data_IF_918486230843
#
_entry.id   IF_918486230843
#
_cell.length_a   1.000
_cell.length_b   1.000
_cell.length_c   1.000
_cell.angle_alpha   90.00
_cell.angle_beta   90.00
_cell.angle_gamma   90.00
#
_symmetry.space_group_name_H-M   'P 1'
#
loop_
_entity.id
_entity.type
_entity.pdbx_description
1 polymer ?
#
# COMPACT_ATOMS: atom_id res chain seq x y z
N UNK A 1 -21.08 -30.53 -25.67
CA UNK A 1 -20.44 -29.88 -25.68
C UNK A 1 -19.42 -29.64 -24.27
N UNK A 2 -18.29 -30.28 -25.35
CA UNK A 2 -17.26 -30.11 -24.80
C UNK A 2 -16.14 -29.34 -24.22
N UNK A 3 -15.86 -29.23 -22.42
CA UNK A 3 -15.26 -28.17 -22.04
C UNK A 3 -13.69 -28.71 -22.47
N UNK A 4 -13.29 -27.72 -23.91
CA UNK A 4 -11.79 -27.69 -23.70
C UNK A 4 -11.12 -27.30 -22.26
N UNK A 5 -10.31 -27.82 -21.70
CA UNK A 5 -10.01 -27.12 -20.67
C UNK A 5 -8.43 -26.54 -21.23
N UNK A 6 -8.18 -25.43 -21.25
CA UNK A 6 -7.67 -24.58 -21.32
C UNK A 6 -6.06 -25.11 -20.77
N UNK A 7 -5.10 -25.63 -21.41
CA UNK A 7 -3.99 -25.79 -20.77
C UNK A 7 -3.10 -24.84 -19.83
N UNK A 8 -3.09 -24.84 -18.79
CA UNK A 8 -2.47 -23.75 -18.20
C UNK A 8 -1.46 -23.57 -18.24
N UNK A 9 0.15 -22.83 -18.83
CA UNK A 9 1.03 -23.14 -18.80
C UNK A 9 1.81 -23.07 -17.69
N UNK A 10 3.23 -23.56 -17.69
CA UNK A 10 4.28 -23.43 -16.73
C UNK A 10 4.15 -21.96 -16.79
N UNK A 11 4.60 -20.89 -16.89
CA UNK A 11 4.91 -19.54 -16.90
C UNK A 11 3.73 -19.23 -16.34
N UNK A 12 2.38 -19.19 -16.78
CA UNK A 12 1.11 -18.75 -15.83
C UNK A 12 1.20 -19.94 -14.14
N UNK A 13 1.26 -20.78 -14.24
CA UNK A 13 1.77 -21.56 -12.99
C UNK A 13 2.83 -20.49 -12.14
N UNK A 14 3.58 -20.51 -12.84
CA UNK A 14 4.65 -19.88 -11.70
C UNK A 14 4.42 -18.81 -11.56
N UNK A 15 3.50 -17.80 -12.27
CA UNK A 15 3.05 -15.99 -11.83
C UNK A 15 2.06 -16.31 -10.95
N UNK A 16 1.73 -17.60 -10.88
CA UNK A 16 0.64 -18.21 -9.14
C UNK A 16 1.54 -18.18 -8.21
N UNK A 17 2.43 -18.83 -8.43
CA UNK A 17 3.26 -19.43 -7.24
C UNK A 17 3.92 -17.90 -6.64
N UNK A 18 4.56 -17.15 -7.84
CA UNK A 18 4.96 -15.87 -7.65
C UNK A 18 3.80 -15.02 -6.64
N UNK A 19 2.45 -14.89 -7.60
CA UNK A 19 1.73 -14.02 -6.71
C UNK A 19 1.49 -14.60 -4.94
N UNK A 20 1.64 -15.71 -4.74
CA UNK A 20 1.30 -16.70 -3.74
C UNK A 20 2.35 -16.28 -2.83
N UNK A 21 3.31 -16.43 -3.28
CA UNK A 21 4.84 -15.85 -2.35
C UNK A 21 4.23 -14.47 -2.05
N UNK A 22 3.86 -13.28 -2.82
CA UNK A 22 3.88 -12.09 -2.43
C UNK A 22 2.62 -11.85 -0.83
N UNK A 23 1.53 -12.52 -1.32
CA UNK A 23 0.64 -12.54 -0.16
C UNK A 23 1.65 -12.87 1.23
N UNK A 24 1.58 -14.30 1.32
CA UNK A 24 3.49 -14.70 2.16
C UNK A 24 3.55 -13.13 2.80
N UNK A 25 4.74 -12.84 1.99
CA UNK A 25 5.74 -12.41 2.66
C UNK A 25 4.59 -10.76 2.88
N UNK A 26 3.98 -10.26 2.67
CA UNK A 26 3.00 -9.02 3.24
C UNK A 26 2.22 -9.46 4.69
N UNK A 27 2.33 -11.04 4.87
CA UNK A 27 1.43 -11.13 5.78
C UNK A 27 2.99 -11.45 6.92
N UNK A 28 3.48 -11.80 6.58
CA UNK A 28 4.97 -12.26 7.67
C UNK A 28 5.86 -10.36 8.17
N UNK A 29 5.65 -9.74 7.03
CA UNK A 29 6.11 -8.48 7.70
C UNK A 29 4.93 -7.50 8.68
N UNK A 30 3.38 -7.90 8.15
CA UNK A 30 2.32 -7.48 9.08
C UNK A 30 2.22 -8.47 10.37
N UNK A 31 2.22 -9.28 10.27
CA UNK A 31 2.53 -10.16 11.28
C UNK A 31 3.78 -9.70 12.72
N UNK A 32 4.81 -9.77 12.03
CA UNK A 32 6.21 -9.65 12.63
C UNK A 32 6.22 -8.78 13.44
N UNK A 33 5.91 -7.47 12.66
CA UNK A 33 5.59 -6.11 13.15
C UNK A 33 5.21 -5.70 14.43
N UNK A 34 3.70 -6.13 13.97
CA UNK A 34 2.70 -6.14 14.94
C UNK A 34 3.01 -6.91 16.11
N UNK A 35 3.36 -8.03 15.90
CA UNK A 35 4.12 -8.75 17.62
C UNK A 35 4.70 -7.71 18.30
N UNK A 36 6.28 -8.19 17.34
CA UNK A 36 6.93 -6.88 18.32
C UNK A 36 6.52 -5.70 18.63
N UNK A 37 5.36 -5.06 18.22
CA UNK A 37 5.00 -4.05 18.79
C UNK A 37 4.02 -4.24 20.03
N UNK A 38 2.72 -5.17 20.01
CA UNK A 38 1.75 -5.51 20.95
C UNK A 38 3.05 -6.26 22.48
N UNK A 39 3.96 -7.16 21.90
CA UNK A 39 4.60 -7.33 23.05
C UNK A 39 5.43 -6.33 24.11
N UNK A 40 6.53 -5.25 23.19
CA UNK A 40 6.82 -4.25 24.11
C UNK A 40 6.06 -3.19 24.08
N UNK A 41 5.29 -2.89 23.61
CA UNK A 41 4.46 -1.71 24.18
C UNK A 41 3.12 -2.42 25.06
N UNK A 42 2.80 -0.59 25.42
CA UNK A 42 1.42 -0.66 26.34
C UNK A 42 0.14 0.05 25.48
N UNK A 43 -1.20 -0.50 25.71
CA UNK A 43 -1.74 0.11 24.49
C UNK A 43 -2.25 1.33 24.82
N UNK A 44 -1.81 1.87 25.66
CA UNK A 44 -1.88 3.58 25.65
C UNK A 44 -0.72 4.19 25.68
N UNK A 45 0.31 3.64 25.20
CA UNK A 45 1.42 4.06 24.14
C UNK A 45 0.69 4.62 22.80
N UNK A 46 1.38 5.47 22.49
CA UNK A 46 0.82 6.58 21.43
C UNK A 46 2.00 6.19 20.36
N UNK A 47 3.07 5.76 20.33
CA UNK A 47 4.34 5.31 19.51
C UNK A 47 3.55 3.66 18.95
N UNK A 48 2.99 2.79 19.62
CA UNK A 48 2.60 1.84 19.51
C UNK A 48 1.70 1.94 18.11
N UNK A 49 0.06 2.92 18.25
CA UNK A 49 -0.50 3.12 17.75
C UNK A 49 0.04 3.86 16.28
N UNK A 50 1.20 4.27 16.23
CA UNK A 50 1.51 4.84 14.96
C UNK A 50 2.10 3.91 14.40
N UNK A 51 2.98 2.96 14.99
CA UNK A 51 3.85 2.26 14.03
C UNK A 51 2.51 1.33 13.42
N UNK A 52 1.90 0.73 14.50
CA UNK A 52 0.58 -0.63 14.08
C UNK A 52 -0.14 0.27 12.91
N UNK A 53 -0.55 1.14 13.07
CA UNK A 53 -1.74 1.60 12.05
C UNK A 53 -1.08 2.15 10.59
N UNK A 54 0.64 2.73 10.71
CA UNK A 54 1.34 2.89 9.78
C UNK A 54 1.63 1.32 8.67
N UNK A 55 2.00 0.61 9.55
CA UNK A 55 2.91 -0.74 8.85
C UNK A 55 1.33 -1.29 8.30
N UNK A 56 0.40 -1.53 9.19
CA UNK A 56 -1.12 -2.05 8.77
C UNK A 56 -2.14 -1.08 7.18
N UNK A 57 -1.33 0.16 7.49
CA UNK A 57 -2.44 1.19 6.26
C UNK A 57 -1.21 0.91 5.12
N UNK A 58 0.04 0.62 5.07
CA UNK A 58 0.96 0.39 3.88
C UNK A 58 0.90 -0.73 3.15
N UNK A 59 1.39 -2.04 4.28
CA UNK A 59 2.18 -2.97 4.08
C UNK A 59 0.47 -4.20 3.49
N UNK A 60 -0.70 -4.35 4.30
CA UNK A 60 -1.58 -5.01 4.11
C UNK A 60 -2.44 -4.62 3.25
N UNK A 61 -3.08 -3.33 3.67
CA UNK A 61 -3.92 -2.86 3.27
C UNK A 61 -3.79 -2.07 1.68
N UNK A 62 -2.41 -0.97 1.86
CA UNK A 62 -2.48 -0.60 0.59
C UNK A 62 -1.68 -1.53 -0.83
N UNK A 63 -0.78 -2.57 -0.56
CA UNK A 63 0.04 -3.45 -1.09
C UNK A 63 -1.12 -4.55 -1.44
N UNK A 64 -2.39 -4.68 -0.68
CA UNK A 64 -3.67 -5.71 -1.13
C UNK A 64 -4.69 -5.02 -2.37
N UNK A 65 -4.76 -3.80 -1.93
CA UNK A 65 -5.98 -2.89 -2.88
C UNK A 65 -4.78 -2.37 -4.20
N UNK A 66 -3.56 -2.72 -4.31
CA UNK A 66 -2.65 -2.22 -5.58
C UNK A 66 -3.02 -3.71 -6.32
N UNK A 67 -2.45 -4.78 -5.74
CA UNK A 67 -2.42 -5.87 -6.55
C UNK A 67 -3.52 -6.75 -7.04
N UNK A 68 -4.99 -6.09 -6.39
CA UNK A 68 -6.17 -6.54 -6.41
C UNK A 68 -6.14 -6.43 -8.26
N UNK A 69 -6.32 -5.68 -8.80
CA UNK A 69 -5.69 -5.13 -10.32
C UNK A 69 -4.97 -6.05 -11.36
N UNK A 70 -4.04 -7.15 -11.11
CA UNK A 70 -3.37 -7.61 -11.55
C UNK A 70 -3.78 -9.01 -11.81
N UNK A 71 -3.69 -9.30 -13.38
CA UNK A 71 -4.26 -10.33 -13.80
C UNK A 71 -3.68 -11.40 -13.67
N UNK A 72 -2.96 -11.80 -12.88
CA UNK A 72 -2.01 -13.05 -12.44
C UNK A 72 -2.53 -12.77 -10.70
N UNK A 73 -2.96 -12.45 -10.28
CA UNK A 73 -3.61 -12.56 -8.80
C UNK A 73 -4.34 -12.99 -8.83
N UNK A 74 -4.11 -14.38 -8.10
CA UNK A 74 -5.26 -15.71 -7.91
C UNK A 74 -5.69 -15.73 -7.01
N UNK A 75 -5.76 -14.85 -6.37
CA UNK A 75 -7.25 -14.52 -5.58
C UNK A 75 -7.90 -13.43 -5.83
N UNK A 76 -8.16 -13.21 -6.88
CA UNK A 76 -8.84 -11.60 -7.71
C UNK A 76 -9.58 -12.28 -9.04
N UNK A 77 -8.73 -13.29 -9.36
CA UNK A 77 -9.01 -13.48 -10.53
C UNK A 77 -10.39 -13.83 -10.71
N UNK A 78 -11.40 -14.47 -10.05
CA UNK A 78 -13.04 -14.54 -10.50
C UNK A 78 -13.94 -13.48 -10.11
N UNK A 79 -13.01 -12.50 -9.48
CA UNK A 79 -13.94 -10.98 -9.54
C UNK A 79 -14.17 -10.60 -10.00
N UNK A 80 -15.17 -9.66 -10.37
CA UNK A 80 -15.55 -9.19 -11.39
C UNK A 80 -15.13 -7.28 -11.40
N UNK A 81 -14.99 -6.90 -12.60
CA UNK A 81 -14.26 -5.27 -12.43
C UNK A 81 -15.11 -4.76 -11.24
N UNK A 82 -16.59 -4.61 -11.25
CA UNK A 82 -16.95 -3.40 -10.08
C UNK A 82 -16.92 -4.30 -8.65
N UNK A 83 -16.38 -5.09 -8.30
CA UNK A 83 -16.24 -5.34 -7.16
C UNK A 83 -15.24 -4.99 -6.86
N UNK A 84 -14.07 -5.54 -7.69
CA UNK A 84 -12.90 -4.83 -7.53
C UNK A 84 -12.26 -3.41 -7.27
N UNK A 85 -13.23 -2.84 -8.16
CA UNK A 85 -12.94 -1.07 -7.38
C UNK A 85 -13.61 -0.79 -6.24
N UNK A 86 -14.64 -1.80 -5.77
CA UNK A 86 -15.51 -1.16 -4.04
C UNK A 86 -13.83 -1.50 -3.28
N UNK A 87 -13.37 -3.21 -3.52
CA UNK A 87 -12.96 -3.43 -2.88
C UNK A 87 -10.92 -2.68 -2.59
N UNK A 88 -10.47 -2.34 -3.69
CA UNK A 88 -9.68 -1.36 -4.28
C UNK A 88 -10.33 0.14 -2.87
N UNK A 89 -11.43 1.01 -3.45
CA UNK A 89 -11.58 2.04 -2.58
C UNK A 89 -11.72 1.89 -1.17
N UNK A 90 -12.16 0.53 -0.60
CA UNK A 90 -12.68 -0.04 0.48
C UNK A 90 -11.30 0.15 1.61
N UNK A 91 -10.81 -0.44 0.66
CA UNK A 91 -8.79 -0.45 1.58
C UNK A 91 -7.92 0.41 1.52
N UNK A 92 -8.11 1.13 0.55
CA UNK A 92 -7.27 2.57 0.34
C UNK A 92 -7.91 3.62 1.03
N UNK A 93 -9.60 3.55 1.58
CA UNK A 93 -10.24 4.16 2.04
C UNK A 93 -10.04 3.83 4.02
N UNK A 94 -9.46 2.57 4.28
CA UNK A 94 -9.45 1.88 5.42
C UNK A 94 -7.75 2.83 5.89
N UNK A 95 -7.15 2.47 5.01
CA UNK A 95 -5.40 2.77 4.90
C UNK A 95 -5.05 4.27 5.07
N UNK A 96 -5.84 4.88 4.39
CA UNK A 96 -5.10 6.60 4.48
C UNK A 96 -6.22 6.95 6.00
N UNK A 97 -6.92 6.19 6.28
CA UNK A 97 -7.97 6.70 7.65
C UNK A 97 -6.66 6.40 8.85
N UNK A 98 -6.59 5.18 8.99
CA UNK A 98 -5.06 3.98 9.81
C UNK A 98 -4.35 5.33 9.74
N UNK A 99 -3.04 5.67 8.20
CA UNK A 99 -2.26 6.43 8.81
C UNK A 99 -1.82 7.92 9.04
N UNK A 100 -3.33 8.94 8.96
CA UNK A 100 -4.20 9.60 9.73
C UNK A 100 -4.11 9.74 10.82
N UNK A 101 -4.60 8.48 11.48
CA UNK A 101 -4.85 8.42 12.91
C UNK A 101 -3.74 8.03 13.45
N UNK A 102 -2.77 7.09 12.86
CA UNK A 102 -1.78 6.79 13.15
C UNK A 102 -0.31 8.67 13.58
N UNK A 103 -0.27 8.68 12.09
CA UNK A 103 0.13 10.60 11.91
C UNK A 103 -0.64 11.75 13.66
N UNK A 104 -1.71 11.58 14.17
CA UNK A 104 -2.03 12.22 14.46
C UNK A 104 -1.80 11.81 16.49
N UNK A 105 -1.46 10.31 16.50
CA UNK A 105 -0.70 9.69 17.59
C UNK A 105 0.46 10.23 17.54
N UNK A 106 1.45 10.18 16.65
CA UNK A 106 2.88 10.67 16.81
C UNK A 106 2.68 12.48 17.30
N UNK A 107 2.12 13.19 16.10
CA UNK A 107 1.89 14.58 16.45
C UNK A 107 1.77 15.02 18.09
N UNK A 108 0.65 13.91 18.76
CA UNK A 108 0.39 14.65 20.14
C UNK A 108 1.78 13.98 21.40
N UNK A 109 2.14 12.96 20.98
CA UNK A 109 3.45 12.17 21.42
C UNK A 109 4.60 13.19 21.75
N UNK A 110 4.43 13.73 20.13
CA UNK A 110 5.52 14.97 20.08
C UNK A 110 5.10 16.24 20.85
N UNK A 111 4.01 16.77 21.33
CA UNK A 111 3.37 17.63 21.69
C UNK A 111 4.04 17.44 23.58
N UNK A 112 3.11 16.56 23.58
CA UNK A 112 3.75 16.40 25.17
C UNK A 112 5.40 15.99 25.57
N UNK A 113 5.84 15.87 24.58
CA UNK A 113 7.43 15.92 24.71
C UNK A 113 8.28 17.41 24.77
N UNK A 114 7.36 18.21 24.26
CA UNK A 114 8.08 19.33 23.34
C UNK A 114 8.87 18.99 22.17
N UNK A 115 9.04 18.46 21.57
CA UNK A 115 9.62 17.58 20.50
C UNK A 115 9.36 18.31 18.93
N UNK A 116 10.00 18.91 17.85
CA UNK A 116 9.66 19.17 17.06
C UNK A 116 8.65 18.31 15.96
N UNK A 117 8.18 18.79 15.02
CA UNK A 117 7.25 17.86 13.91
C UNK A 117 7.88 18.35 12.85
N UNK A 118 8.00 16.50 12.05
CA UNK A 118 8.24 16.65 10.46
C UNK A 118 9.71 16.71 10.07
N UNK A 119 10.55 16.78 11.32
CA UNK A 119 11.75 17.25 10.78
C UNK A 119 12.98 15.91 10.04
N UNK A 120 12.54 14.73 10.51
CA UNK A 120 13.21 13.59 10.15
C UNK A 120 13.08 12.94 8.59
N UNK A 121 13.64 12.33 8.14
CA UNK A 121 13.51 11.95 6.52
C UNK A 121 12.28 10.88 6.48
N UNK A 122 12.46 10.07 7.83
CA UNK A 122 10.90 9.45 7.87
C UNK A 122 9.60 10.19 7.96
N UNK A 123 10.03 11.39 9.27
CA UNK A 123 9.01 12.27 9.23
C UNK A 123 8.16 12.87 7.64
N UNK A 124 9.40 13.76 7.07
CA UNK A 124 9.00 13.80 5.46
C UNK A 124 8.43 13.16 4.80
N UNK A 125 9.19 12.26 4.32
CA UNK A 125 8.63 10.84 3.71
C UNK A 125 7.43 10.55 3.81
N UNK A 126 7.09 10.07 5.10
CA UNK A 126 5.41 9.73 5.55
C UNK A 126 4.14 10.91 5.28
N UNK A 127 4.74 12.21 5.63
CA UNK A 127 3.63 13.44 5.14
C UNK A 127 3.93 13.90 3.62
N UNK A 128 4.42 13.35 3.33
CA UNK A 128 4.43 13.67 1.59
C UNK A 128 3.52 12.66 0.79
N UNK A 129 4.46 11.37 1.49
CA UNK A 129 3.52 9.82 0.62
C UNK A 129 1.57 10.34 1.49
N UNK A 130 1.53 10.72 2.68
CA UNK A 130 0.36 11.10 2.89
C UNK A 130 -0.96 12.07 1.79
N UNK A 131 -0.10 13.37 1.90
CA UNK A 131 -0.38 14.18 1.11
C UNK A 131 -0.66 13.74 -0.40
N UNK A 132 -0.26 12.76 -0.84
CA UNK A 132 -0.14 11.99 -2.22
C UNK A 132 -1.31 11.13 -2.16
N UNK A 133 -1.24 10.26 -1.39
CA UNK A 133 -2.23 9.51 -0.84
C UNK A 133 -3.51 10.28 -0.90
N UNK A 134 -4.15 11.12 -0.32
CA UNK A 134 -4.85 12.18 -0.05
C UNK A 134 -5.43 12.36 -1.45
N UNK A 135 -4.52 12.92 -1.72
CA UNK A 135 -4.97 13.56 -3.57
C UNK A 135 -5.01 12.36 -4.23
N UNK A 136 -4.24 11.45 -3.90
CA UNK A 136 -4.92 10.23 -4.82
C UNK A 136 -6.48 10.00 -4.91
N UNK A 137 -7.05 9.53 -3.51
CA UNK A 137 -8.25 9.54 -3.39
C UNK A 137 -9.43 10.21 -3.89
N UNK A 138 -8.75 11.42 -3.76
CA UNK A 138 -10.10 12.59 -4.46
C UNK A 138 -10.15 12.14 -6.03
N UNK A 139 -9.45 11.95 -6.59
CA UNK A 139 -8.82 11.38 -8.04
C UNK A 139 -9.35 10.13 -8.25
N UNK A 140 -9.40 9.75 -7.20
CA UNK A 140 -9.99 7.94 -7.45
C UNK A 140 -11.75 8.33 -7.05
N UNK A 141 -11.93 9.30 -6.53
CA UNK A 141 -13.53 9.49 -6.30
C UNK A 141 -14.00 10.36 -7.61
N UNK A 142 -13.11 11.29 -8.20
CA UNK A 142 -13.36 11.91 -9.66
C UNK A 142 -13.28 10.80 -10.90
N UNK A 143 -12.78 10.19 -10.54
CA UNK A 143 -12.57 9.16 -11.84
C UNK A 143 -14.05 7.93 -11.52
N UNK A 144 -14.10 7.64 -10.72
CA UNK A 144 -15.41 7.00 -10.55
C UNK A 144 -16.33 7.45 -11.43
N UNK A 145 -16.38 8.83 -10.95
CA UNK A 145 -17.41 9.49 -11.42
C UNK A 145 -17.60 10.31 -13.17
N UNK A 146 -16.30 10.27 -13.63
CA UNK A 146 -15.70 10.59 -14.23
C UNK A 146 -16.58 11.05 -15.78
N UNK A 147 -17.37 10.18 -15.95
CA UNK A 147 -18.97 10.91 -16.96
C UNK A 147 -19.63 12.02 -16.88
N UNK A 148 -19.97 11.88 -15.38
CA UNK A 148 -20.55 13.51 -15.09
C UNK A 148 -19.58 14.67 -14.81
N UNK A 149 -18.33 14.84 -14.78
CA UNK A 149 -17.08 15.56 -14.65
C UNK A 149 -16.27 15.92 -15.94
N UNK A 150 -16.54 15.30 -17.07
CA UNK A 150 -16.27 15.85 -18.25
C UNK A 150 -16.38 17.12 -18.78
N UNK A 151 -16.61 17.92 -18.10
CA UNK A 151 -17.05 19.29 -18.36
C UNK A 151 -15.53 20.05 -17.79
N UNK A 152 -14.54 19.02 -16.39
CA UNK A 152 -13.67 19.75 -15.71
C UNK A 152 -12.46 19.37 -16.31
N UNK A 153 -12.40 17.73 -16.68
CA UNK A 153 -11.31 17.15 -17.46
C UNK A 153 -11.49 15.64 -18.44
N UNK A 154 -10.63 15.35 -19.08
CA UNK A 154 -10.55 13.93 -19.89
C UNK A 154 -11.15 12.87 -18.65
N UNK A 155 -11.95 12.39 -18.82
CA UNK A 155 -11.83 10.97 -18.11
C UNK A 155 -10.62 10.18 -17.66
N UNK A 156 -9.36 10.33 -18.94
CA UNK A 156 -8.42 9.66 -18.68
C UNK A 156 -7.38 10.62 -18.06
N UNK A 157 -7.39 11.17 -17.89
CA UNK A 157 -6.31 12.35 -17.24
C UNK A 157 -6.94 12.13 -15.85
N UNK A 158 -7.55 11.72 -14.94
CA UNK A 158 -8.30 11.45 -13.01
C UNK A 158 -7.89 10.54 -13.33
N UNK A 159 -7.63 9.42 -14.50
CA UNK A 159 -7.36 8.30 -14.24
C UNK A 159 -5.65 7.63 -13.92
N UNK A 160 -5.42 8.61 -14.64
CA UNK A 160 -3.61 9.31 -15.10
C UNK A 160 -2.49 9.10 -13.98
N UNK A 161 -3.31 10.83 -13.22
CA UNK A 161 -2.89 11.35 -12.24
C UNK A 161 -3.63 10.25 -11.11
N UNK A 162 -4.72 9.34 -10.95
CA UNK A 162 -4.81 9.08 -9.80
C UNK A 162 -3.60 7.74 -9.72
N UNK A 163 -3.50 7.24 -10.73
CA UNK A 163 -2.60 6.07 -10.62
C UNK A 163 -0.92 6.21 -10.94
N UNK A 164 -0.77 7.53 -11.20
CA UNK A 164 0.74 8.27 -10.88
C UNK A 164 1.02 8.40 -9.49
N UNK A 165 0.16 9.58 -8.78
CA UNK A 165 0.18 9.89 -7.29
C UNK A 165 -0.27 8.47 -6.50
N UNK A 166 -0.80 7.31 -6.53
CA UNK A 166 -1.38 6.52 -6.16
C UNK A 166 0.01 5.62 -6.09
N UNK A 167 0.66 5.19 -7.20
CA UNK A 167 1.55 4.65 -7.09
C UNK A 167 3.40 5.39 -6.37
N UNK A 168 2.93 6.84 -6.02
CA UNK A 168 3.98 7.65 -6.13
C UNK A 168 4.13 7.58 -4.47
N UNK A 169 2.53 7.86 -4.18
CA UNK A 169 2.55 7.75 -2.45
C UNK A 169 2.90 6.63 -1.78
N UNK A 170 2.19 5.10 -2.62
CA UNK A 170 2.54 3.91 -1.71
C UNK A 170 4.29 3.59 -1.73
N UNK A 171 4.67 3.80 -2.94
CA UNK A 171 6.30 3.94 -3.18
C UNK A 171 7.11 4.90 -1.99
N UNK A 172 6.88 6.39 -1.87
CA UNK A 172 7.49 7.45 -0.58
C UNK A 172 7.11 6.60 0.63
N UNK A 173 5.95 6.44 0.77
CA UNK A 173 5.20 5.14 1.99
C UNK A 173 5.89 4.22 2.48
N UNK A 174 6.32 3.32 2.11
CA UNK A 174 6.74 2.15 1.99
C UNK A 174 8.46 2.57 2.42
N UNK A 175 8.94 3.81 1.47
CA UNK A 175 10.24 4.15 2.19
C UNK A 175 10.50 4.63 3.06
N UNK A 176 9.02 5.59 3.33
CA UNK A 176 8.99 6.06 4.89
C UNK A 176 9.03 4.97 6.04
N UNK A 177 8.05 3.61 5.77
CA UNK A 177 8.12 3.14 6.75
C UNK A 177 9.83 2.24 7.00
N UNK A 178 10.34 2.24 5.88
CA UNK A 178 11.65 1.52 6.06
C UNK A 178 12.71 2.38 6.98
N UNK A 179 12.61 3.46 6.89
CA UNK A 179 12.95 4.31 7.48
C UNK A 179 13.00 4.74 8.67
N UNK A 180 11.20 4.27 9.29
CA UNK A 180 11.18 4.49 10.63
C UNK A 180 11.48 2.81 11.07
N UNK A 181 11.71 1.57 10.84
CA UNK A 181 12.31 0.36 11.33
C UNK A 181 13.39 0.60 11.70
N UNK A 182 13.94 1.89 11.12
CA UNK A 182 15.47 1.40 11.89
C UNK A 182 15.72 2.50 13.00
N UNK A 183 14.98 3.39 13.07
CA UNK A 183 14.52 3.83 14.68
C UNK A 183 13.82 3.63 15.63
N UNK A 184 14.49 4.03 16.52
CA UNK A 184 14.31 3.10 18.15
C UNK A 184 13.12 2.60 18.66
N UNK A 185 12.13 3.35 17.85
CA UNK A 185 9.99 2.61 17.86
C UNK A 185 10.74 1.42 17.48
N UNK A 186 10.95 0.92 16.93
CA UNK A 186 11.38 -0.48 16.21
C UNK A 186 12.66 -1.59 16.22
N UNK A 187 13.40 -0.79 16.07
CA UNK A 187 14.94 -1.29 16.11
C UNK A 187 15.75 -1.92 17.74
N UNK A 188 15.23 -1.52 18.77
CA UNK A 188 15.44 -1.59 19.66
C UNK A 188 14.88 -3.11 20.25
N UNK A 189 13.87 -3.61 19.72
CA UNK A 189 13.09 -4.82 19.62
C UNK A 189 13.68 -5.96 19.40
N UNK A 190 14.21 -5.20 18.36
CA UNK A 190 15.30 -6.64 17.25
C UNK A 190 16.47 -6.54 17.08
N UNK A 191 16.88 -7.48 16.37
CA UNK A 191 18.29 -7.49 15.74
C UNK A 191 18.51 -7.19 14.56
N UNK A 192 20.01 -6.63 14.53
CA UNK A 192 20.03 -5.46 13.25
C UNK A 192 19.75 -6.90 11.99
N UNK A 193 19.71 -7.96 12.10
CA UNK A 193 19.62 -9.10 10.91
C UNK A 193 17.66 -9.10 10.28
N UNK A 194 17.07 -9.13 11.86
CA UNK A 194 15.55 -9.21 11.94
C UNK A 194 15.12 -8.01 11.25
N UNK A 195 15.81 -6.22 11.66
CA UNK A 195 15.55 -5.34 10.63
C UNK A 195 15.79 -5.28 9.60
N UNK A 196 16.69 -5.36 9.34
CA UNK A 196 17.61 -5.87 7.80
C UNK A 196 16.66 -6.78 6.78
N UNK A 197 16.14 -7.56 7.37
CA UNK A 197 15.09 -8.67 6.71
C UNK A 197 13.64 -8.16 6.79
N UNK A 198 13.42 -7.44 7.93
CA UNK A 198 11.75 -6.59 7.57
C UNK A 198 11.65 -5.65 6.82
N UNK A 199 13.04 -4.72 6.64
CA UNK A 199 13.20 -3.60 5.54
C UNK A 199 13.60 -4.52 4.26
N UNK A 200 14.01 -5.13 4.04
CA UNK A 200 14.34 -6.23 2.67
C UNK A 200 12.69 -6.75 2.26
N UNK A 201 12.43 -7.20 2.93
CA UNK A 201 10.90 -7.89 2.68
C UNK A 201 9.78 -6.87 2.27
N UNK A 202 10.07 -5.94 3.27
CA UNK A 202 8.87 -5.01 2.47
C UNK A 202 9.63 -3.91 1.69
N UNK A 203 10.39 -4.09 1.26
CA UNK A 203 11.02 -3.28 0.43
C UNK A 203 10.47 -4.11 -1.29
N UNK A 204 10.69 -5.65 -1.26
CA UNK A 204 10.12 -6.47 -2.12
C UNK A 204 8.55 -6.50 -2.09
N UNK A 205 7.61 -6.12 -1.47
CA UNK A 205 6.26 -6.73 -1.55
C UNK A 205 6.26 -5.07 -2.08
N UNK A 206 6.62 -3.89 -1.91
CA UNK A 206 6.58 -2.69 -2.33
C UNK A 206 7.10 -2.78 -4.02
N UNK A 207 8.41 -3.03 -4.49
CA UNK A 207 8.54 -3.14 -5.48
C UNK A 207 7.87 -3.89 -6.73
N UNK A 208 7.55 -5.12 -5.98
CA UNK A 208 6.45 -6.11 -6.96
C UNK A 208 5.24 -5.55 -6.93
N UNK A 209 4.14 -5.02 -5.96
CA UNK A 209 3.05 -3.71 -5.91
C UNK A 209 3.18 -2.87 -7.42
N UNK A 210 4.42 -2.16 -7.21
CA UNK A 210 4.62 -1.01 -7.95
C UNK A 210 4.61 -1.82 -9.64
N UNK A 211 5.48 -2.70 -9.80
CA UNK A 211 5.72 -3.73 -10.99
C UNK A 211 4.13 -3.82 -11.51
N UNK A 212 3.36 -4.52 -10.45
CA UNK A 212 2.28 -5.03 -11.14
C UNK A 212 1.00 -3.68 -11.58
N UNK A 213 1.06 -2.66 -10.43
CA UNK A 213 0.63 -1.41 -10.81
C UNK A 213 1.02 -0.56 -12.17
N UNK A 214 2.23 -0.52 -12.75
CA UNK A 214 2.56 -0.43 -13.56
C UNK A 214 2.41 -0.93 -15.06
N UNK A 215 2.42 -2.36 -15.21
CA UNK A 215 1.64 -3.40 -15.71
C UNK A 215 0.79 -3.34 -16.37
N UNK A 216 -0.28 -2.94 -15.51
CA UNK A 216 -1.79 -2.97 -15.47
C UNK A 216 -1.90 -1.22 -16.34
N UNK A 217 -1.50 -0.30 -15.84
CA UNK A 217 -1.38 1.16 -15.81
C UNK A 217 -0.99 1.06 -17.58
N UNK A 218 -0.02 -0.09 -18.23
CA UNK A 218 -0.01 0.18 -19.61
C UNK A 218 -0.82 -0.43 -20.47
N UNK A 219 -1.02 -1.84 -19.89
CA UNK A 219 -2.27 -2.70 -21.08
C UNK A 219 -3.27 -1.99 -20.56
N UNK A 220 -3.86 -0.47 -19.96
CA UNK A 220 -4.94 -0.17 -20.02
C UNK A 220 -4.77 1.15 -21.07
N UNK A 221 -3.80 1.99 -20.91
CA UNK A 221 -3.18 2.46 -21.99
C UNK A 221 -3.41 2.42 -23.75
N UNK A 222 -2.52 1.22 -23.59
CA UNK A 222 -2.42 0.51 -25.00
C UNK A 222 -3.87 0.28 -25.32
N UNK A 223 -4.58 -0.35 -24.85
CA UNK A 223 -5.95 -0.93 -24.98
C UNK A 223 -6.83 0.30 -25.42
N UNK A 224 -6.18 1.62 -25.00
CA UNK A 224 -7.32 2.92 -25.35
C UNK A 224 -6.73 3.48 -26.46
N UNK A 225 -5.23 3.61 -26.90
CA UNK A 225 -4.52 4.23 -27.93
C UNK A 225 -5.16 3.45 -29.58
N UNK A 226 -4.79 1.46 -29.22
CA UNK A 226 -5.20 0.98 -30.36
C UNK A 226 -7.13 0.77 -30.85
#
# INVERSE_FOLDING_TARGET
MTFVREEVSLFQRLLWLANTIFHQLVAIVTVFVFWICFKNYDLDNALLWHIVLSTGAYVPLMAEAIILFAGDNLWTQELDRPKKYWLHGILLGISIVSVTIGIGYEINRKNESGRPHFVSNHALTGLVSWIFAFLSIVLGLFSWHSQKLKSLARPVLFKFVHNFLGIGCFAIGVSSLCLGFELGGFSRFVTEKERDTTIAITAIVAIWSCLAALKSAYNQLKNTVS
#
